data_IF_110623718343
#
_entry.id   IF_110623718343
#
_cell.length_a   1.000
_cell.length_b   1.000
_cell.length_c   1.000
_cell.angle_alpha   90.00
_cell.angle_beta   90.00
_cell.angle_gamma   90.00
#
_symmetry.space_group_name_H-M   'P 1'
#
loop_
_entity.id
_entity.type
_entity.pdbx_description
1 polymer ?
#
# COMPACT_ATOMS: atom_id res chain seq x y z
N UNK A 1 -53.14 -7.08 -27.71
CA UNK A 1 -52.39 -6.20 -26.50
C UNK A 1 -51.24 -6.74 -26.33
N UNK A 2 -50.05 -5.52 -27.01
CA UNK A 2 -49.25 -5.99 -26.38
C UNK A 2 -48.64 -5.35 -25.12
N UNK A 3 -47.85 -6.32 -24.22
CA UNK A 3 -47.23 -5.69 -23.04
C UNK A 3 -46.20 -4.36 -23.26
N UNK A 4 -46.42 -3.48 -22.31
CA UNK A 4 -45.41 -2.69 -22.76
C UNK A 4 -43.73 -3.00 -22.27
N UNK A 5 -43.20 -3.11 -23.12
CA UNK A 5 -41.36 -2.80 -22.86
C UNK A 5 -40.88 -2.62 -21.37
N UNK A 6 -40.09 -2.52 -20.57
CA UNK A 6 -39.74 -2.76 -19.36
C UNK A 6 -38.60 -1.52 -20.00
N UNK A 7 -38.50 -0.53 -19.90
CA UNK A 7 -37.22 0.14 -19.59
C UNK A 7 -36.76 -0.41 -18.93
N UNK A 8 -35.17 -0.21 -19.18
CA UNK A 8 -34.15 -0.88 -18.71
C UNK A 8 -33.63 0.24 -17.76
N UNK A 9 -33.69 -0.19 -16.23
CA UNK A 9 -33.56 0.47 -15.01
C UNK A 9 -32.18 1.36 -15.27
N UNK A 10 -31.99 2.53 -15.31
CA UNK A 10 -30.68 3.57 -15.55
C UNK A 10 -29.98 2.87 -14.12
N UNK A 11 -29.27 2.26 -14.02
CA UNK A 11 -28.09 2.15 -13.03
C UNK A 11 -27.30 3.27 -13.01
N UNK A 12 -27.38 4.27 -12.07
CA UNK A 12 -26.48 5.56 -11.50
C UNK A 12 -25.72 5.27 -11.07
N UNK A 13 -24.41 4.78 -11.67
CA UNK A 13 -23.19 4.57 -11.74
C UNK A 13 -22.42 6.17 -10.68
N UNK A 14 -22.79 5.70 -9.57
CA UNK A 14 -21.86 6.70 -8.38
C UNK A 14 -20.37 6.85 -8.60
N UNK A 15 -19.95 7.87 -8.25
CA UNK A 15 -18.37 7.60 -9.26
C UNK A 15 -17.12 8.07 -7.89
N UNK A 16 -17.33 7.28 -6.97
CA UNK A 16 -16.38 7.43 -5.77
C UNK A 16 -15.17 6.27 -6.12
N UNK A 17 -14.30 6.14 -7.13
CA UNK A 17 -12.93 5.85 -7.62
C UNK A 17 -12.25 6.55 -5.97
N UNK A 18 -11.39 5.21 -5.82
CA UNK A 18 -10.27 5.92 -4.98
C UNK A 18 -9.68 7.08 -5.71
N UNK A 19 -9.23 8.24 -4.98
CA UNK A 19 -8.74 9.27 -5.01
C UNK A 19 -7.16 9.14 -5.95
N UNK A 20 -6.99 9.74 -6.40
CA UNK A 20 -5.18 9.18 -7.30
C UNK A 20 -4.27 10.13 -6.39
N UNK A 21 -4.06 9.34 -5.13
CA UNK A 21 -3.23 10.34 -4.45
C UNK A 21 -1.79 10.03 -4.79
N UNK A 22 -1.00 10.94 -4.45
CA UNK A 22 0.00 11.72 -4.88
C UNK A 22 1.30 10.27 -4.15
N UNK A 23 2.01 10.34 -5.26
CA UNK A 23 3.16 9.65 -4.98
C UNK A 23 4.99 10.17 -4.30
N UNK A 24 5.20 9.92 -3.12
CA UNK A 24 6.32 10.44 -2.33
C UNK A 24 7.35 10.73 -3.21
N UNK A 25 7.32 10.31 -4.20
CA UNK A 25 8.75 10.40 -5.57
C UNK A 25 8.07 11.64 -6.00
N UNK A 26 6.93 11.95 -6.11
CA UNK A 26 6.44 13.63 -6.77
C UNK A 26 6.47 14.06 -5.26
N UNK A 27 6.26 14.05 -4.45
CA UNK A 27 6.11 14.91 -3.24
C UNK A 27 7.40 15.05 -2.53
N UNK A 28 8.44 14.34 -2.64
CA UNK A 28 9.75 14.81 -2.05
C UNK A 28 10.42 16.11 -2.75
N UNK A 29 9.87 15.83 -4.43
CA UNK A 29 10.32 17.20 -5.33
C UNK A 29 10.08 18.58 -4.62
N UNK A 30 8.59 18.52 -3.67
CA UNK A 30 8.35 19.84 -3.87
C UNK A 30 7.16 19.75 -2.06
N UNK A 31 7.69 19.82 -1.41
CA UNK A 31 7.06 20.54 0.23
C UNK A 31 5.78 19.15 0.07
N UNK A 32 5.69 18.45 1.57
CA UNK A 32 4.58 18.38 1.96
C UNK A 32 3.27 18.75 1.30
N UNK A 33 2.56 18.20 0.85
CA UNK A 33 1.54 18.96 0.46
C UNK A 33 0.59 19.90 1.46
N UNK A 34 0.63 21.25 1.65
CA UNK A 34 0.10 21.88 2.60
C UNK A 34 1.14 21.75 4.04
N UNK A 35 1.78 22.43 4.16
CA UNK A 35 3.00 22.35 5.01
C UNK A 35 2.71 23.18 6.87
N UNK A 36 1.39 23.36 6.40
CA UNK A 36 0.34 23.34 7.76
C UNK A 36 -0.16 22.32 8.15
N UNK A 37 -0.50 21.36 7.88
CA UNK A 37 -1.14 19.97 8.34
C UNK A 37 0.17 19.05 9.03
N UNK A 38 -0.76 18.49 10.46
CA UNK A 38 0.26 17.17 10.70
C UNK A 38 -0.59 15.97 9.93
N UNK A 39 0.16 14.70 9.91
CA UNK A 39 -0.57 13.17 9.03
C UNK A 39 -0.11 12.65 9.81
N UNK A 40 -1.06 11.72 9.71
CA UNK A 40 -0.85 10.17 10.27
C UNK A 40 -1.31 9.01 8.95
N UNK A 41 0.19 7.90 9.10
CA UNK A 41 0.16 7.04 8.44
C UNK A 41 -0.04 5.94 8.92
N UNK A 42 -0.78 5.05 7.94
CA UNK A 42 -1.24 3.94 7.83
C UNK A 42 0.02 2.69 7.18
N UNK A 43 -0.31 1.39 7.29
CA UNK A 43 0.61 0.66 6.37
C UNK A 43 0.29 0.78 4.65
N UNK A 44 0.80 0.83 4.33
CA UNK A 44 0.49 0.50 2.41
C UNK A 44 0.78 -1.39 2.08
N UNK A 45 -0.20 -2.08 1.92
CA UNK A 45 -0.13 -3.36 1.64
C UNK A 45 -0.47 -3.51 0.37
N UNK A 46 0.35 -4.43 -0.15
CA UNK A 46 0.15 -5.08 -1.64
C UNK A 46 -1.16 -5.84 -1.87
N UNK A 47 -1.93 -5.84 -2.58
CA UNK A 47 -2.93 -6.38 -3.26
C UNK A 47 -3.97 -5.91 -3.85
N UNK A 48 -4.96 -6.70 -3.98
CA UNK A 48 -6.07 -5.89 -5.02
C UNK A 48 -7.23 -5.21 -3.94
N UNK A 49 -7.18 -3.92 -4.49
CA UNK A 49 -8.60 -3.05 -4.10
C UNK A 49 -9.71 -3.22 -4.65
N UNK A 50 -10.36 -3.01 -3.64
CA UNK A 50 -11.93 -3.35 -3.32
C UNK A 50 -12.65 -2.49 -2.57
N UNK A 51 -13.83 -1.94 -3.19
CA UNK A 51 -14.70 -1.46 -2.37
C UNK A 51 -16.39 -1.54 -2.69
N UNK A 52 -16.37 -1.71 -1.03
CA UNK A 52 -17.99 -2.34 -0.59
C UNK A 52 -18.84 -1.67 -0.60
N UNK A 53 -19.40 -1.31 -2.08
CA UNK A 53 -20.82 -0.29 -1.47
C UNK A 53 -22.04 -1.00 -0.47
N UNK A 54 -22.53 0.22 0.62
CA UNK A 54 -23.43 -0.28 1.37
C UNK A 54 -24.46 1.01 1.20
N UNK A 55 -25.80 0.54 0.62
CA UNK A 55 -26.81 1.15 0.23
C UNK A 55 -28.03 0.28 0.81
N UNK A 56 -28.98 1.82 1.56
CA UNK A 56 -30.08 1.65 2.13
C UNK A 56 -31.46 2.05 0.82
N UNK A 57 -31.72 0.70 0.28
CA UNK A 57 -32.59 1.11 -0.80
C UNK A 57 -34.48 1.48 0.32
N UNK A 58 -34.71 1.68 -0.19
CA UNK A 58 -36.24 1.93 -0.34
C UNK A 58 -37.52 1.39 -0.91
N UNK A 59 -38.40 1.12 -0.06
CA UNK A 59 -39.02 0.20 -0.78
C UNK A 59 -40.80 0.61 -1.83
N UNK A 60 -40.90 0.29 -2.99
CA UNK A 60 -42.62 0.94 -3.84
C UNK A 60 -43.32 -0.33 -2.60
N UNK A 61 -44.38 -0.04 -1.64
CA UNK A 61 -45.39 -0.28 -1.20
C UNK A 61 -45.07 -1.73 -0.13
N UNK A 62 -43.68 -2.16 0.43
CA UNK A 62 -44.26 -2.94 2.14
C UNK A 62 -42.94 -2.83 2.36
N UNK A 63 -42.60 -3.14 3.83
CA UNK A 63 -41.73 -2.24 4.78
C UNK A 63 -40.19 -3.65 4.71
N UNK A 64 -40.15 -3.91 3.67
CA UNK A 64 -38.59 -4.83 3.32
C UNK A 64 -37.57 -4.00 2.72
N UNK A 65 -36.32 -3.73 3.85
CA UNK A 65 -35.23 -3.14 3.39
C UNK A 65 -34.11 -4.22 2.43
N UNK A 66 -34.01 -3.55 1.35
CA UNK A 66 -32.85 -4.20 0.74
C UNK A 66 -31.80 -3.66 0.28
N UNK A 67 -30.52 -4.25 0.48
CA UNK A 67 -29.16 -4.10 0.51
C UNK A 67 -28.40 -4.24 -0.81
N UNK A 68 -27.88 -3.72 -1.76
CA UNK A 68 -27.35 -4.17 -2.55
C UNK A 68 -25.54 -3.48 -2.63
N UNK A 69 -24.79 -4.78 -2.13
CA UNK A 69 -23.62 -5.04 -2.38
C UNK A 69 -23.45 -4.89 -3.57
N UNK A 70 -22.76 -3.63 -3.83
CA UNK A 70 -22.16 -3.61 -5.31
C UNK A 70 -21.08 -3.70 -5.67
N UNK A 71 -20.15 -4.56 -5.63
CA UNK A 71 -19.40 -5.25 -6.39
C UNK A 71 -18.45 -4.74 -7.53
N UNK A 72 -18.05 -3.98 -8.22
CA UNK A 72 -17.02 -3.85 -9.42
C UNK A 72 -16.52 -4.77 -9.70
N UNK A 73 -16.10 -5.34 -8.90
CA UNK A 73 -14.47 -6.96 -9.23
C UNK A 73 -15.04 -7.94 -10.04
N UNK A 74 -14.31 -7.73 -10.62
CA UNK A 74 -14.01 -9.39 -12.00
C UNK A 74 -13.21 -10.50 -10.90
N UNK A 75 -12.93 -10.30 -10.41
CA UNK A 75 -12.74 -11.08 -8.85
C UNK A 75 -13.03 -11.84 -8.43
N UNK A 76 -13.39 -13.03 -8.86
CA UNK A 76 -14.44 -14.50 -8.30
C UNK A 76 -14.13 -15.03 -6.98
N UNK A 77 -12.57 -14.29 -6.00
CA UNK A 77 -12.43 -14.87 -4.50
C UNK A 77 -12.70 -13.38 -4.08
N UNK A 78 -12.90 -12.00 -4.54
CA UNK A 78 -13.66 -11.32 -3.85
C UNK A 78 -15.18 -10.95 -3.87
N UNK A 79 -15.75 -11.53 -4.95
CA UNK A 79 -17.15 -12.22 -5.01
C UNK A 79 -17.33 -13.23 -3.64
N UNK A 80 -16.87 -14.19 -3.86
CA UNK A 80 -16.70 -15.58 -2.97
C UNK A 80 -17.14 -14.61 -1.32
N UNK A 81 -16.29 -13.62 -1.30
CA UNK A 81 -15.90 -13.04 0.33
C UNK A 81 -17.21 -12.45 0.58
N UNK A 82 -17.84 -11.85 -0.49
CA UNK A 82 -18.77 -10.64 -0.39
C UNK A 82 -20.30 -11.82 -0.04
N UNK A 83 -20.14 -12.83 -0.87
CA UNK A 83 -21.71 -13.38 -0.18
C UNK A 83 -21.12 -14.25 0.81
N UNK A 84 -20.05 -15.10 1.46
CA UNK A 84 -19.67 -15.35 2.37
C UNK A 84 -20.30 -14.50 4.24
N UNK A 85 -19.93 -13.61 3.74
CA UNK A 85 -19.40 -12.40 5.19
C UNK A 85 -20.96 -11.22 4.56
N UNK A 86 -22.05 -11.43 3.27
CA UNK A 86 -23.32 -10.55 3.34
C UNK A 86 -24.25 -10.25 4.28
N UNK A 87 -24.11 -11.33 5.31
CA UNK A 87 -25.29 -10.88 6.64
C UNK A 87 -24.58 -9.92 7.30
N UNK A 88 -22.64 -10.52 7.62
CA UNK A 88 -22.11 -9.06 8.48
C UNK A 88 -22.39 -7.89 7.90
N UNK A 89 -22.30 -8.05 6.15
CA UNK A 89 -22.20 -6.62 5.55
C UNK A 89 -23.20 -5.73 5.54
N UNK A 90 -24.84 -6.45 5.75
CA UNK A 90 -25.89 -6.37 5.52
C UNK A 90 -26.34 -5.78 7.04
N UNK A 91 -25.80 -6.34 7.94
CA UNK A 91 -26.28 -5.91 9.52
C UNK A 91 -25.52 -4.29 9.70
N UNK A 92 -24.69 -3.87 9.63
CA UNK A 92 -23.84 -2.69 9.17
C UNK A 92 -24.61 -1.34 9.11
N UNK A 93 -25.80 -1.96 8.60
CA UNK A 93 -26.93 -0.92 7.75
C UNK A 93 -27.73 -0.17 8.66
N UNK A 94 -27.43 -1.53 9.94
CA UNK A 94 -28.66 -1.34 11.11
C UNK A 94 -28.11 -0.50 12.21
N UNK A 95 -26.53 -0.64 12.17
CA UNK A 95 -25.97 0.16 13.31
C UNK A 95 -25.77 1.76 13.44
N UNK A 96 -26.19 1.99 14.90
CA UNK A 96 -26.35 3.43 15.12
C UNK A 96 -24.98 4.37 14.90
N UNK A 97 -23.85 3.45 14.45
CA UNK A 97 -22.72 4.43 14.02
C UNK A 97 -23.13 4.76 12.39
N UNK A 98 -23.47 4.06 11.60
CA UNK A 98 -23.39 3.65 10.04
C UNK A 98 -24.94 3.84 9.63
N UNK A 99 -25.94 4.99 9.93
CA UNK A 99 -27.35 4.82 9.89
C UNK A 99 -27.33 5.08 7.94
N UNK A 100 -26.13 5.73 7.53
CA UNK A 100 -25.96 6.51 5.75
C UNK A 100 -25.60 5.53 5.16
N UNK A 101 -25.66 5.77 4.01
CA UNK A 101 -25.39 5.26 2.66
C UNK A 101 -23.45 5.16 2.67
N UNK A 102 -23.06 4.38 2.66
CA UNK A 102 -21.25 4.21 2.81
C UNK A 102 -20.57 3.33 1.65
N UNK A 103 -19.57 3.90 1.67
CA UNK A 103 -18.48 2.71 0.71
C UNK A 103 -17.14 2.55 2.10
N UNK A 104 -17.16 1.21 1.75
CA UNK A 104 -16.19 0.55 2.31
C UNK A 104 -14.95 0.39 1.24
N UNK A 105 -13.56 1.01 1.90
CA UNK A 105 -12.06 1.14 0.92
C UNK A 105 -11.53 0.24 1.87
N UNK A 106 -10.65 -0.75 0.85
CA UNK A 106 -9.65 -1.80 1.16
C UNK A 106 -8.83 -2.26 -0.18
N UNK A 107 -8.10 -3.31 1.00
CA UNK A 107 -7.68 -4.44 -0.10
C UNK A 107 -8.01 -5.84 0.31
N UNK A 108 -8.17 -6.47 -0.81
CA UNK A 108 -7.66 -8.03 -0.42
C UNK A 108 -6.29 -8.32 -0.71
N UNK A 109 -5.54 -8.68 0.40
CA UNK A 109 -3.85 -9.35 0.93
C UNK A 109 -4.07 -10.44 1.21
N UNK A 110 -3.08 -11.42 0.76
CA UNK A 110 -2.58 -12.92 0.92
C UNK A 110 -2.39 -13.74 0.15
N UNK A 111 -2.82 -14.89 0.10
CA UNK A 111 -2.73 -15.90 -1.39
C UNK A 111 -3.51 -15.83 -2.26
N UNK A 112 -2.87 -15.49 -3.48
CA UNK A 112 -3.86 -15.13 -4.63
C UNK A 112 -4.16 -13.64 -4.86
N UNK A 113 -4.12 -13.07 -4.16
CA UNK A 113 -4.03 -11.57 -3.97
C UNK A 113 -2.81 -10.69 -3.76
N UNK A 114 -1.93 -11.66 -3.61
CA UNK A 114 -0.51 -10.19 -3.48
C UNK A 114 0.90 -11.16 -4.05
N UNK A 115 1.61 -10.20 -4.45
CA UNK A 115 2.87 -10.00 -5.26
C UNK A 115 3.84 -10.93 -3.79
N UNK A 116 4.44 -11.99 -4.39
CA UNK A 116 5.37 -12.67 -3.68
C UNK A 116 6.60 -11.77 -2.87
N UNK A 117 7.11 -12.07 -1.56
CA UNK A 117 7.98 -11.48 -0.88
C UNK A 117 7.56 -10.39 -0.34
N UNK A 118 6.32 -9.57 0.16
CA UNK A 118 6.24 -9.35 0.80
C UNK A 118 5.81 -9.95 2.44
N UNK A 119 6.05 -9.27 3.51
CA UNK A 119 5.68 -10.42 4.71
C UNK A 119 4.17 -10.62 4.56
N UNK A 120 2.94 -9.63 4.07
CA UNK A 120 1.47 -10.05 4.12
C UNK A 120 1.34 -11.24 2.54
N UNK A 121 2.33 -11.32 2.04
CA UNK A 121 2.37 -12.53 0.63
C UNK A 121 2.57 -13.92 1.50
N UNK A 122 3.02 -13.89 2.92
CA UNK A 122 3.29 -15.51 4.08
C UNK A 122 1.86 -15.63 4.61
N UNK A 123 0.96 -14.84 5.01
CA UNK A 123 -0.54 -15.13 5.29
C UNK A 123 -1.18 -16.22 4.67
N UNK A 124 -1.65 -17.16 5.94
CA UNK A 124 -2.20 -18.25 5.52
C UNK A 124 -3.69 -18.37 5.10
N UNK A 125 -4.20 -17.36 5.13
CA UNK A 125 -5.24 -16.78 4.23
C UNK A 125 -5.22 -15.56 3.98
N UNK A 126 -6.87 -15.40 3.10
CA UNK A 126 -6.96 -14.18 2.71
C UNK A 126 -7.22 -13.10 4.07
N UNK A 127 -7.18 -12.10 3.75
CA UNK A 127 -7.81 -10.76 4.69
C UNK A 127 -8.29 -9.88 3.96
N UNK A 128 -9.01 -9.05 4.25
CA UNK A 128 -9.78 -7.54 3.67
C UNK A 128 -9.24 -6.74 4.42
N UNK A 129 -8.38 -5.64 4.52
CA UNK A 129 -7.71 -4.99 4.99
C UNK A 129 -8.23 -3.24 4.90
N UNK A 130 -8.67 -2.37 5.77
CA UNK A 130 -9.74 -1.78 5.50
C UNK A 130 -8.64 -0.42 5.75
N UNK A 131 -8.76 0.72 4.90
CA UNK A 131 -7.89 1.70 4.97
C UNK A 131 -8.80 3.39 5.42
N UNK A 132 -9.91 2.60 4.73
CA UNK A 132 -10.85 4.25 4.72
C UNK A 132 -12.46 4.02 4.64
N UNK A 133 -13.57 4.56 5.21
CA UNK A 133 -14.91 4.92 5.04
C UNK A 133 -14.86 5.94 4.22
N UNK A 134 -15.81 6.27 3.19
CA UNK A 134 -16.54 7.23 2.61
C UNK A 134 -18.29 7.31 3.21
N UNK A 135 -18.74 7.73 3.26
CA UNK A 135 -19.97 8.43 3.49
C UNK A 135 -21.01 9.75 2.79
N UNK A 136 -21.78 8.61 2.26
CA UNK A 136 -22.38 9.58 1.28
C UNK A 136 -22.78 10.68 1.36
N UNK A 137 -23.37 10.78 2.36
CA UNK A 137 -24.26 11.57 2.53
C UNK A 137 -23.93 13.21 3.08
N UNK A 138 -22.23 12.96 3.66
CA UNK A 138 -21.67 14.23 4.22
C UNK A 138 -20.69 14.16 3.32
N UNK A 139 -20.21 13.42 2.28
CA UNK A 139 -19.17 13.37 1.49
C UNK A 139 -17.64 12.87 2.38
N UNK A 140 -17.93 12.76 3.53
CA UNK A 140 -16.60 12.44 4.67
C UNK A 140 -16.10 11.37 4.41
N UNK A 141 -14.35 11.23 4.14
CA UNK A 141 -13.63 10.58 4.46
C UNK A 141 -13.14 10.24 6.05
N UNK A 142 -13.56 8.96 6.05
CA UNK A 142 -13.22 8.21 7.65
C UNK A 142 -11.86 7.70 7.68
N UNK A 143 -10.84 8.33 7.85
CA UNK A 143 -9.55 7.41 7.77
C UNK A 143 -9.48 7.17 9.54
N UNK A 144 -9.83 7.80 10.46
CA UNK A 144 -9.62 7.31 11.75
C UNK A 144 -9.96 5.40 12.12
N UNK A 145 -9.21 4.90 12.89
CA UNK A 145 -9.31 3.26 12.93
C UNK A 145 -10.54 2.98 13.64
N UNK A 146 -10.35 3.77 15.17
CA UNK A 146 -11.27 3.81 16.06
C UNK A 146 -12.53 4.06 15.58
N UNK A 147 -12.79 5.34 15.00
CA UNK A 147 -14.01 5.46 14.29
C UNK A 147 -14.46 4.34 13.09
N UNK A 148 -13.57 3.61 12.37
CA UNK A 148 -13.84 2.94 11.58
C UNK A 148 -14.73 1.59 12.34
N UNK A 149 -13.56 1.53 13.24
CA UNK A 149 -14.08 -0.09 13.86
C UNK A 149 -15.60 -0.03 14.84
N UNK A 150 -16.23 1.84 15.12
CA UNK A 150 -17.26 1.72 15.63
C UNK A 150 -17.98 2.31 14.50
N UNK A 151 -17.62 2.12 13.16
CA UNK A 151 -18.57 1.86 12.28
C UNK A 151 -19.23 0.72 11.87
N UNK A 152 -18.03 0.08 11.98
CA UNK A 152 -18.12 -1.31 11.67
C UNK A 152 -18.44 -2.55 12.73
N UNK A 153 -18.75 -1.88 13.57
CA UNK A 153 -19.55 -3.06 14.63
C UNK A 153 -20.96 -3.28 14.33
N UNK A 154 -21.33 -4.53 14.12
CA UNK A 154 -22.75 -4.88 14.00
C UNK A 154 -23.29 -4.93 14.96
N UNK A 155 -24.59 -4.02 15.00
CA UNK A 155 -25.73 -4.23 15.88
C UNK A 155 -26.22 -5.15 16.65
N UNK A 156 -25.79 -6.45 15.53
CA UNK A 156 -26.67 -7.78 15.51
C UNK A 156 -25.30 -9.18 16.54
N UNK A 157 -24.45 -8.24 16.67
CA UNK A 157 -23.06 -9.17 17.52
C UNK A 157 -22.02 -9.85 16.00
N UNK A 158 -22.60 -9.73 15.01
CA UNK A 158 -22.24 -10.45 13.55
C UNK A 158 -20.71 -9.68 13.57
N UNK A 159 -19.80 -10.82 13.47
CA UNK A 159 -18.33 -10.32 13.25
C UNK A 159 -18.04 -10.73 11.81
N UNK A 160 -16.79 -10.10 10.93
CA UNK A 160 -16.33 -10.54 9.87
C UNK A 160 -14.70 -10.79 10.30
N UNK A 161 -14.32 -11.75 10.62
CA UNK A 161 -13.10 -12.65 11.21
C UNK A 161 -11.93 -12.62 9.93
N UNK A 162 -12.11 -12.32 8.83
CA UNK A 162 -11.04 -12.00 8.03
C UNK A 162 -11.00 -10.43 7.50
N UNK A 163 -11.90 -9.59 8.17
CA UNK A 163 -11.50 -7.96 8.06
C UNK A 163 -11.01 -7.59 8.82
N UNK A 164 -9.93 -6.65 8.70
CA UNK A 164 -8.73 -6.16 9.31
C UNK A 164 -9.03 -4.44 8.94
N UNK A 165 -9.28 -3.58 10.18
CA UNK A 165 -9.04 -2.33 9.80
C UNK A 165 -7.36 -1.67 10.25
N UNK A 166 -7.04 -1.52 9.13
CA UNK A 166 -5.43 -0.61 9.29
C UNK A 166 -5.34 0.24 10.35
N UNK A 167 -4.18 -0.20 11.24
CA UNK A 167 -3.73 0.92 12.66
C UNK A 167 -2.84 2.38 12.29
N UNK A 168 -3.12 2.78 12.76
CA UNK A 168 -2.10 4.19 12.72
C UNK A 168 -0.31 3.57 12.97
N UNK A 169 0.57 3.74 12.12
CA UNK A 169 1.86 3.39 12.10
C UNK A 169 3.25 4.87 12.24
N UNK A 170 2.51 5.92 12.20
CA UNK A 170 3.31 6.73 12.02
C UNK A 170 2.15 8.03 12.34
N UNK A 171 3.38 9.11 12.87
CA UNK A 171 2.45 11.06 12.93
C UNK A 171 3.98 11.51 12.27
N UNK A 172 3.18 12.72 11.63
CA UNK A 172 4.02 13.52 11.39
C UNK A 172 3.82 15.13 11.62
N UNK A 173 4.16 16.12 12.19
CA UNK A 173 3.44 16.81 12.82
C UNK A 173 4.14 18.75 12.17
N UNK A 174 3.30 19.10 12.29
CA UNK A 174 3.19 20.39 11.64
C UNK A 174 4.28 21.26 11.20
N UNK A 175 5.15 21.31 12.78
CA UNK A 175 6.27 22.11 12.74
C UNK A 175 7.85 21.94 13.01
N UNK A 176 8.02 20.63 11.58
CA UNK A 176 9.22 20.34 11.56
C UNK A 176 9.98 20.73 10.77
N UNK A 177 10.59 21.42 10.48
CA UNK A 177 10.90 22.50 9.60
C UNK A 177 11.37 21.00 7.73
N UNK A 178 12.07 20.10 8.72
CA UNK A 178 12.54 19.51 7.27
C UNK A 178 12.53 17.71 7.48
N UNK A 179 11.25 17.25 6.84
CA UNK A 179 10.52 15.81 7.56
C UNK A 179 11.30 14.53 6.66
N UNK A 180 11.93 14.94 5.75
CA UNK A 180 12.79 14.27 5.04
C UNK A 180 13.47 13.14 5.59
N UNK A 181 14.34 13.49 6.32
CA UNK A 181 15.14 12.51 7.27
C UNK A 181 13.99 11.53 7.91
N UNK A 182 13.00 12.02 8.96
CA UNK A 182 12.42 11.12 9.29
C UNK A 182 11.15 10.19 8.79
N UNK A 183 10.73 10.56 7.40
CA UNK A 183 10.05 10.21 6.35
C UNK A 183 11.00 8.84 5.70
N UNK A 184 12.26 9.05 5.46
CA UNK A 184 13.14 7.90 5.33
C UNK A 184 13.30 6.72 5.99
N UNK A 185 13.89 7.35 7.62
CA UNK A 185 13.94 6.43 8.40
C UNK A 185 12.26 5.67 8.39
N UNK A 186 11.25 6.25 8.30
CA UNK A 186 9.86 4.77 8.71
C UNK A 186 9.84 4.11 7.58
N UNK A 187 10.35 4.87 6.14
CA UNK A 187 10.19 3.99 4.83
C UNK A 187 11.52 2.86 5.17
N UNK A 188 12.64 3.02 5.61
CA UNK A 188 13.55 2.52 5.91
C UNK A 188 13.19 1.13 6.91
N UNK A 189 12.21 1.57 7.76
CA UNK A 189 12.09 0.84 8.91
C UNK A 189 11.04 -0.47 8.28
N UNK A 190 10.03 0.47 7.74
CA UNK A 190 8.56 -0.13 6.48
C UNK A 190 9.28 -1.21 6.16
N UNK A 191 10.14 -1.11 5.31
CA UNK A 191 10.98 -1.28 4.07
C UNK A 191 11.82 -3.06 4.91
N UNK A 192 12.04 -2.91 5.88
CA UNK A 192 12.79 -4.14 6.22
C UNK A 192 11.59 -4.76 6.49
N UNK A 193 10.60 -4.36 7.37
CA UNK A 193 9.96 -5.23 8.67
C UNK A 193 8.31 -4.41 8.51
N UNK A 194 7.47 -4.93 7.76
CA UNK A 194 6.23 -4.62 7.97
C UNK A 194 5.55 -4.94 9.65
N UNK A 195 5.91 -3.65 10.38
CA UNK A 195 5.51 -3.40 11.68
C UNK A 195 3.98 -4.55 12.05
N UNK A 196 2.91 -3.97 11.30
CA UNK A 196 1.52 -4.21 11.38
C UNK A 196 1.41 -5.81 11.63
N UNK A 197 2.14 -6.11 10.35
CA UNK A 197 2.20 -7.58 9.79
C UNK A 197 2.81 -8.43 10.79
N UNK A 198 4.32 -8.06 11.73
CA UNK A 198 4.88 -8.78 12.32
C UNK A 198 3.51 -8.99 13.59
N UNK A 199 3.30 -7.46 14.03
CA UNK A 199 2.71 -7.85 15.54
C UNK A 199 1.44 -8.21 15.35
N UNK A 200 0.20 -8.55 14.33
CA UNK A 200 -0.69 -9.04 14.43
C UNK A 200 -0.63 -10.72 13.93
N UNK A 201 -0.01 -10.74 12.77
CA UNK A 201 0.18 -12.16 12.22
C UNK A 201 1.36 -13.34 12.50
N UNK A 202 2.48 -12.46 13.67
CA UNK A 202 3.63 -13.07 13.57
C UNK A 202 5.01 -13.68 12.22
N UNK A 203 4.55 -12.50 11.45
CA UNK A 203 5.25 -12.90 10.05
C UNK A 203 6.36 -11.70 10.00
N UNK A 204 7.40 -12.21 9.84
CA UNK A 204 8.47 -11.31 9.21
C UNK A 204 8.68 -11.18 7.77
N UNK A 205 8.97 -9.94 7.47
CA UNK A 205 9.10 -9.77 5.83
C UNK A 205 9.08 -7.89 5.51
N UNK A 206 8.87 -7.48 4.53
CA UNK A 206 9.28 -6.22 4.23
C UNK A 206 7.84 -5.92 3.73
N UNK A 207 7.10 -4.47 4.09
CA UNK A 207 6.60 -3.77 4.07
C UNK A 207 6.44 -3.30 2.13
N UNK A 208 5.60 -2.57 1.77
CA UNK A 208 5.45 -1.91 0.53
C UNK A 208 5.49 -0.25 1.29
N UNK A 209 5.16 0.15 1.96
CA UNK A 209 5.26 1.83 2.42
C UNK A 209 4.13 1.66 3.73
N UNK A 210 3.80 3.35 3.26
CA UNK A 210 2.71 3.97 4.18
C UNK A 210 1.73 4.69 3.65
N UNK A 211 0.68 4.79 3.47
CA UNK A 211 0.03 6.11 3.09
C UNK A 211 -0.14 7.20 4.71
N UNK A 212 -0.22 8.24 4.32
CA UNK A 212 -0.52 9.85 4.90
C UNK A 212 -1.96 10.20 4.72
N UNK A 213 -2.35 10.10 5.72
CA UNK A 213 -3.53 11.17 6.15
C UNK A 213 -3.49 12.02 6.56
N UNK A 214 -3.65 13.39 5.81
CA UNK A 214 -3.93 14.85 6.91
C UNK A 214 -4.75 15.01 8.12
N UNK A 215 -3.94 15.46 9.58
CA UNK A 215 -4.51 15.39 10.42
C UNK A 215 -6.00 16.23 10.52
N UNK A 216 -6.75 15.95 10.35
CA UNK A 216 -8.45 17.18 10.08
C UNK A 216 -9.95 16.10 11.09
N UNK A 217 -10.30 17.00 11.38
CA UNK A 217 -11.59 16.44 12.55
C UNK A 217 -12.86 15.44 11.44
N UNK A 218 -12.27 16.52 9.65
CA UNK A 218 -13.69 16.32 8.89
C UNK A 218 -12.38 16.14 7.97
N UNK A 219 -12.51 15.00 6.93
CA UNK A 219 -11.89 14.83 6.09
C UNK A 219 -12.45 14.61 4.41
N UNK A 220 -12.57 15.64 3.65
CA UNK A 220 -13.35 15.13 2.30
C UNK A 220 -12.53 14.42 1.10
N UNK A 221 -13.73 13.55 0.73
CA UNK A 221 -12.49 13.16 -0.81
C UNK A 221 -11.55 13.80 -1.22
N UNK A 222 -11.86 15.13 -1.48
CA UNK A 222 -11.50 16.27 -2.35
C UNK A 222 -9.98 16.69 -1.28
N UNK A 223 -10.33 17.21 -0.30
CA UNK A 223 -8.92 16.77 0.89
C UNK A 223 -7.76 16.04 0.47
N UNK A 224 -8.65 15.12 0.63
CA UNK A 224 -7.53 13.88 0.52
C UNK A 224 -7.04 13.56 -0.78
N UNK A 225 -7.68 14.02 -1.55
CA UNK A 225 -7.11 13.82 -3.40
C UNK A 225 -5.70 14.76 -3.13
N UNK A 226 -6.07 15.97 -2.29
CA UNK A 226 -5.11 17.42 -2.72
C UNK A 226 -3.95 16.50 -1.73
N UNK A 227 -4.38 16.52 -0.76
CA UNK A 227 -3.20 16.67 0.57
C UNK A 227 -2.51 15.17 1.12
N UNK A 228 -3.82 14.05 0.72
CA UNK A 228 -3.03 12.63 1.11
C UNK A 228 -2.00 12.47 0.50
N UNK A 229 -1.04 11.76 0.64
CA UNK A 229 0.02 10.96 -0.06
C UNK A 229 0.72 9.70 0.29
N UNK A 230 1.25 8.92 -0.58
CA UNK A 230 1.91 7.55 -0.36
C UNK A 230 3.12 7.66 -0.36
N UNK A 231 3.82 7.18 0.86
CA UNK A 231 5.13 7.19 0.60
C UNK A 231 5.62 5.57 0.69
N UNK A 232 6.06 5.04 -0.89
CA UNK A 232 6.41 3.70 -0.25
C UNK A 232 7.91 3.40 -0.65
N UNK A 233 8.18 2.51 -0.18
CA UNK A 233 9.66 2.35 0.49
C UNK A 233 10.20 1.67 -0.87
N UNK A 234 11.38 2.20 -1.07
CA UNK A 234 11.89 2.35 -2.89
C UNK A 234 11.65 0.78 -3.32
N UNK A 235 11.74 0.87 -4.59
CA UNK A 235 11.62 -0.15 -5.59
C UNK A 235 12.39 -1.52 -4.89
N UNK A 236 13.09 -1.44 -4.24
CA UNK A 236 14.44 -2.61 -4.05
C UNK A 236 13.88 -3.28 -3.03
N UNK A 237 11.91 -3.28 -2.92
CA UNK A 237 11.25 -4.42 -2.00
C UNK A 237 10.96 -5.31 -3.02
N UNK A 238 10.71 -4.73 -4.29
CA UNK A 238 10.32 -6.13 -5.16
C UNK A 238 11.93 -6.79 -5.39
N UNK A 239 12.88 -6.24 -5.46
CA UNK A 239 13.79 -6.52 -5.57
C UNK A 239 14.21 -7.65 -4.66
N UNK A 240 14.33 -7.46 -3.16
CA UNK A 240 14.36 -8.28 -2.05
C UNK A 240 13.43 -8.87 -1.76
N UNK A 241 12.32 -8.89 -2.41
CA UNK A 241 11.25 -9.84 -2.43
C UNK A 241 11.09 -10.71 -3.27
N UNK A 242 11.46 -10.82 -4.35
CA UNK A 242 11.75 -11.41 -5.31
C UNK A 242 12.64 -12.41 -5.06
N UNK A 243 14.06 -11.93 -4.05
CA UNK A 243 14.97 -12.95 -3.98
C UNK A 243 14.67 -13.73 -2.64
N UNK A 244 13.78 -13.04 -1.69
CA UNK A 244 13.85 -13.66 -0.23
C UNK A 244 12.83 -14.60 -0.60
N UNK A 245 11.89 -14.88 -1.93
CA UNK A 245 11.18 -16.05 -2.33
C UNK A 245 12.26 -17.00 -3.02
N UNK A 246 13.29 -16.55 -3.85
CA UNK A 246 14.58 -17.27 -3.97
C UNK A 246 15.58 -17.99 -3.34
N UNK A 247 16.27 -17.24 -2.81
CA UNK A 247 17.09 -17.76 -1.51
C UNK A 247 17.17 -17.54 -0.48
N UNK A 248 15.29 -17.22 0.29
CA UNK A 248 15.47 -16.99 1.78
C UNK A 248 15.18 -15.76 2.45
N UNK A 249 14.48 -15.49 3.03
CA UNK A 249 14.13 -14.05 3.48
C UNK A 249 15.30 -13.85 4.72
N UNK A 250 16.11 -15.06 5.31
CA UNK A 250 17.34 -14.33 6.40
C UNK A 250 18.26 -13.89 5.02
N UNK A 251 18.85 -15.02 3.78
CA UNK A 251 20.05 -14.73 2.88
C UNK A 251 19.27 -13.28 2.37
N UNK A 252 18.55 -13.00 1.91
CA UNK A 252 17.92 -11.72 1.26
C UNK A 252 18.33 -10.78 2.14
N UNK A 253 18.04 -10.76 3.53
CA UNK A 253 18.76 -9.48 4.64
C UNK A 253 20.04 -9.44 4.64
N UNK A 254 20.75 -10.76 4.14
CA UNK A 254 22.36 -10.44 4.35
C UNK A 254 22.41 -9.64 2.93
N UNK A 255 21.86 -9.68 2.00
CA UNK A 255 22.26 -9.36 0.62
C UNK A 255 21.80 -7.56 0.55
N UNK A 256 21.09 -7.49 1.39
CA UNK A 256 20.37 -5.89 1.84
C UNK A 256 21.23 -5.58 2.41
N UNK A 257 21.71 -6.06 3.67
CA UNK A 257 22.71 -5.72 4.53
C UNK A 257 24.07 -5.04 3.84
N UNK A 258 24.38 -5.88 2.70
CA UNK A 258 25.31 -5.63 2.05
C UNK A 258 25.49 -4.20 1.19
N UNK A 259 24.43 -4.76 0.06
CA UNK A 259 24.23 -3.40 -0.54
C UNK A 259 24.01 -2.36 0.28
N UNK A 260 23.42 -1.72 1.41
CA UNK A 260 23.06 -0.79 1.68
C UNK A 260 24.11 -0.03 2.81
N UNK A 261 25.33 -0.88 3.20
CA UNK A 261 26.19 -0.51 3.71
C UNK A 261 27.55 -0.27 2.54
N UNK A 262 27.17 -0.83 1.41
CA UNK A 262 28.39 -0.40 0.37
C UNK A 262 27.82 0.11 -1.18
N UNK A 263 26.65 0.26 -1.50
CA UNK A 263 25.89 1.02 -2.31
C UNK A 263 25.45 2.08 -2.48
N UNK A 264 26.32 3.03 -1.95
CA UNK A 264 25.47 4.64 -1.67
C UNK A 264 25.38 5.20 -3.40
N UNK A 265 24.34 6.51 -3.30
CA UNK A 265 23.98 7.16 -4.41
C UNK A 265 25.43 8.27 -4.93
N UNK A 266 26.12 8.58 -3.56
CA UNK A 266 27.65 8.92 -3.76
C UNK A 266 29.13 7.84 -4.14
N UNK A 267 28.62 7.17 -4.13
CA UNK A 267 29.67 6.01 -4.60
C UNK A 267 29.23 5.17 -6.11
N UNK A 268 27.87 5.33 -6.36
CA UNK A 268 27.50 5.26 -7.81
C UNK A 268 27.55 6.28 -8.66
N UNK A 269 27.52 7.95 -7.95
CA UNK A 269 27.94 8.64 -8.47
C UNK A 269 29.21 9.02 -9.09
N UNK A 270 30.48 8.71 -8.09
CA UNK A 270 32.01 8.87 -8.51
C UNK A 270 32.14 7.43 -9.06
N UNK A 271 31.49 6.76 -9.21
CA UNK A 271 31.95 5.51 -10.21
C UNK A 271 31.25 5.81 -11.84
N UNK A 272 30.30 6.64 -11.87
CA UNK A 272 29.61 7.45 -13.01
C UNK A 272 30.15 8.18 -13.51
N UNK A 273 31.05 8.90 -12.93
CA UNK A 273 30.88 10.24 -12.74
C UNK A 273 31.06 10.91 -14.38
N UNK A 274 32.04 10.44 -15.16
CA UNK A 274 32.66 10.14 -16.40
C UNK A 274 31.76 10.13 -17.27
N UNK A 275 30.30 9.63 -16.82
CA UNK A 275 29.37 8.49 -17.89
C UNK A 275 28.50 9.63 -18.78
N UNK A 276 28.19 9.98 -19.67
CA UNK A 276 27.30 11.12 -20.34
C UNK A 276 26.19 10.17 -19.61
N UNK A 277 24.95 11.32 -19.05
CA UNK A 277 23.33 10.97 -18.19
C UNK A 277 22.40 10.34 -20.22
N UNK A 278 22.67 9.54 -20.62
CA UNK A 278 21.96 8.72 -21.50
C UNK A 278 21.68 7.37 -21.03
N UNK A 279 20.25 6.81 -20.87
CA UNK A 279 19.81 5.75 -20.73
C UNK A 279 20.52 4.51 -21.35
N UNK A 280 21.64 4.29 -23.01
CA UNK A 280 22.16 3.73 -23.14
C UNK A 280 23.64 3.08 -22.79
N UNK A 281 23.86 4.04 -21.91
CA UNK A 281 25.29 3.51 -21.02
C UNK A 281 24.30 3.22 -19.50
N UNK A 282 23.17 2.60 -19.54
CA UNK A 282 23.06 1.85 -18.34
C UNK A 282 23.92 0.46 -17.88
N UNK A 283 23.70 -0.09 -18.82
CA UNK A 283 24.77 -1.39 -18.77
C UNK A 283 26.00 -1.06 -18.79
N UNK A 284 27.14 0.37 -18.96
CA UNK A 284 27.99 0.54 -18.26
C UNK A 284 28.35 1.05 -16.97
N UNK A 285 27.60 1.67 -16.58
CA UNK A 285 27.35 1.94 -15.15
C UNK A 285 27.54 0.80 -14.60
N UNK A 286 26.40 0.02 -14.59
CA UNK A 286 26.27 -1.38 -13.81
C UNK A 286 27.77 -1.86 -14.01
N UNK A 287 28.25 -2.32 -14.81
CA UNK A 287 29.96 -2.74 -14.91
C UNK A 287 30.75 -2.13 -14.21
N UNK A 288 30.73 -0.89 -14.13
CA UNK A 288 31.70 -0.26 -13.89
C UNK A 288 31.50 -0.08 -12.10
N UNK A 289 29.87 -0.32 -11.36
CA UNK A 289 29.75 -0.42 -10.27
C UNK A 289 30.09 -1.70 -9.71
N UNK A 290 29.61 -2.92 -10.74
CA UNK A 290 30.17 -3.94 -10.04
C UNK A 290 31.41 -4.25 -9.67
N UNK A 291 32.66 -3.71 -10.80
CA UNK A 291 33.91 -3.83 -10.50
C UNK A 291 34.55 -2.94 -9.97
N UNK A 292 34.34 -2.02 -9.24
CA UNK A 292 34.33 -0.82 -8.11
C UNK A 292 33.86 -1.99 -6.93
N UNK A 293 33.14 -2.77 -6.62
CA UNK A 293 32.78 -3.59 -5.36
C UNK A 293 33.30 -4.88 -5.64
N UNK A 294 33.74 -5.42 -6.39
CA UNK A 294 33.92 -6.98 -6.32
C UNK A 294 34.80 -7.67 -5.73
N UNK A 295 36.17 -6.68 -5.17
CA UNK A 295 36.96 -7.15 -3.55
C UNK A 295 35.67 -7.13 -2.37
N UNK A 296 34.65 -5.97 -2.06
CA UNK A 296 34.22 -6.42 -1.09
C UNK A 296 33.02 -7.52 -1.45
N UNK A 297 32.52 -7.67 -2.74
CA UNK A 297 31.77 -8.71 -2.72
C UNK A 297 32.36 -10.00 -2.34
N UNK A 298 32.94 -9.96 -2.69
CA UNK A 298 34.64 -11.45 -2.51
C UNK A 298 34.37 -11.81 -1.16
N UNK A 299 35.08 -10.51 -0.36
CA UNK A 299 35.13 -10.58 0.89
C UNK A 299 33.94 -10.85 1.91
N UNK A 300 32.97 -10.22 1.90
CA UNK A 300 31.69 -10.49 2.18
C UNK A 300 31.14 -12.03 1.75
N UNK A 301 31.25 -12.33 0.75
CA UNK A 301 30.59 -13.93 0.58
C UNK A 301 31.57 -14.81 1.24
N UNK A 302 32.74 -14.60 1.69
CA UNK A 302 33.79 -14.73 2.34
C UNK A 302 33.43 -15.30 4.04
N UNK A 303 33.12 -14.19 4.55
CA UNK A 303 32.83 -13.96 5.83
C UNK A 303 31.47 -14.47 6.28
N UNK A 304 30.14 -14.17 5.13
CA UNK A 304 29.29 -14.84 5.64
C UNK A 304 28.46 -15.64 4.74
N UNK A 305 28.75 -16.94 4.84
CA UNK A 305 27.89 -18.03 4.00
C UNK A 305 26.11 -18.15 3.58
N UNK A 306 25.59 -17.31 3.85
CA UNK A 306 24.41 -17.51 3.36
C UNK A 306 24.34 -15.91 1.99
N UNK A 307 25.80 -15.57 1.96
CA UNK A 307 25.88 -14.77 0.81
C UNK A 307 25.96 -15.70 -0.34
N UNK A 308 25.12 -15.63 -1.72
CA UNK A 308 25.50 -16.22 -2.92
C UNK A 308 26.29 -14.70 -3.58
N UNK A 309 26.83 -15.01 -4.03
CA UNK A 309 28.03 -14.22 -4.74
C UNK A 309 26.67 -13.71 -5.73
N UNK A 310 26.19 -14.69 -7.03
CA UNK A 310 25.19 -14.05 -7.84
C UNK A 310 24.50 -13.23 -7.41
N UNK A 311 24.04 -13.63 -6.31
CA UNK A 311 22.18 -12.71 -6.02
C UNK A 311 23.10 -11.30 -5.58
N UNK A 312 24.13 -11.16 -4.64
CA UNK A 312 24.33 -9.70 -4.29
C UNK A 312 24.89 -9.11 -5.67
N UNK A 313 25.84 -9.65 -6.41
CA UNK A 313 26.13 -8.76 -7.69
C UNK A 313 24.76 -8.40 -8.81
N UNK A 314 23.72 -9.34 -8.66
CA UNK A 314 22.52 -9.19 -9.30
C UNK A 314 22.05 -7.44 -8.70
N UNK A 315 21.53 -7.43 -7.42
CA UNK A 315 21.38 -6.47 -6.46
C UNK A 315 22.30 -5.27 -6.53
N UNK A 316 23.55 -4.91 -6.60
CA UNK A 316 24.42 -4.35 -7.34
C UNK A 316 23.82 -3.38 -8.34
N UNK A 317 23.72 -4.77 -9.56
CA UNK A 317 23.59 -4.02 -10.97
C UNK A 317 22.49 -3.81 -10.91
N UNK A 318 21.22 -4.00 -10.07
CA UNK A 318 20.17 -3.58 -10.32
C UNK A 318 19.94 -2.14 -9.85
N UNK A 319 20.62 -1.82 -8.74
CA UNK A 319 20.73 -0.74 -7.77
C UNK A 319 21.34 0.43 -8.86
N UNK A 320 22.40 0.43 -9.34
CA UNK A 320 22.69 0.96 -10.08
C UNK A 320 22.18 1.56 -11.39
N UNK A 321 21.63 0.75 -12.19
CA UNK A 321 20.81 0.54 -12.99
C UNK A 321 19.89 1.77 -12.77
N UNK A 322 19.07 1.22 -11.62
CA UNK A 322 17.41 2.36 -11.34
C UNK A 322 18.31 3.25 -10.81
N UNK A 323 19.36 3.77 -10.12
CA UNK A 323 20.09 5.16 -9.81
C UNK A 323 20.42 6.04 -11.34
N UNK A 324 20.84 5.21 -12.06
CA UNK A 324 21.11 5.87 -13.28
C UNK A 324 20.03 6.46 -14.52
N UNK A 325 19.05 5.24 -14.54
CA UNK A 325 18.06 5.53 -15.20
C UNK A 325 17.36 7.08 -14.51
N UNK A 326 17.10 6.75 -13.11
CA UNK A 326 16.21 8.24 -12.63
C UNK A 326 17.25 9.17 -12.95
N UNK A 327 18.26 9.61 -12.64
CA UNK A 327 19.00 10.56 -12.59
C UNK A 327 19.16 11.04 -14.51
N UNK A 328 18.96 9.99 -15.67
CA UNK A 328 18.76 10.74 -16.42
C UNK A 328 18.03 11.10 -16.84
N UNK A 329 16.33 10.57 -16.32
CA UNK A 329 15.03 11.31 -16.00
C UNK A 329 14.81 12.46 -15.52
N UNK A 330 15.28 13.35 -14.66
CA UNK A 330 16.07 14.50 -14.27
C UNK A 330 16.55 15.24 -14.57
N UNK A 331 16.98 15.19 -16.28
CA UNK A 331 17.34 16.39 -17.08
C UNK A 331 16.17 16.36 -18.22
#
# INVERSE_FOLDING_TARGET
>A
MALPAKAPARLLTSSYAMPKLQTAAAAFRNTIPGSSYGYKGKPLLPGIPVQIEIHKERIKKRPDRYIRVNDKSNNVHANNFLEDHVHYLTSLCHSPTAYTPMTILGRFVGPGFTQQGYACSKLLSPYYFIDGIVVHDTEEYVSCPERICDMLESPLGLQCPISRVLPWIAEIHPNVKDERPYLRELLAQTGNIDAYIKSEFKIDGPGEGAIFYPQSDFLTIKELSQFGFIAATTRNVDLFASMSTRIGAEAARHVQNFVDANISPEIISSVAGDIPLDKRFTRRVMNDVLAATESKIKEACKAEPLLQKREVENAVTRIAAEWFVNKCNQL
#
